data_IF_805006718754
#
_entry.id   IF_805006718754
#
_cell.length_a   1.000
_cell.length_b   1.000
_cell.length_c   1.000
_cell.angle_alpha   90.00
_cell.angle_beta   90.00
_cell.angle_gamma   90.00
#
_symmetry.space_group_name_H-M   'P 1'
#
loop_
_entity.id
_entity.type
_entity.pdbx_description
1 polymer ?
#
# COMPACT_ATOMS: atom_id res chain seq x y z
N UNK A 1 14.77 -41.25 -16.40
CA UNK A 1 15.69 -40.47 -15.33
C UNK A 1 15.12 -39.86 -14.36
N UNK A 2 14.69 -40.11 -12.79
CA UNK A 2 14.10 -39.49 -11.64
C UNK A 2 14.56 -37.89 -11.91
N UNK A 3 13.88 -37.01 -11.78
CA UNK A 3 14.18 -35.35 -11.43
C UNK A 3 13.72 -35.38 -10.27
N UNK A 4 15.56 -35.11 -9.34
CA UNK A 4 14.97 -34.78 -7.78
C UNK A 4 14.14 -33.22 -7.82
N UNK A 5 12.73 -33.53 -7.54
CA UNK A 5 11.77 -32.21 -7.58
C UNK A 5 12.09 -31.41 -6.28
N UNK A 6 12.65 -30.56 -5.94
CA UNK A 6 12.22 -29.83 -5.04
C UNK A 6 10.94 -29.57 -4.06
N UNK A 7 11.20 -30.15 -2.72
CA UNK A 7 10.18 -30.20 -2.05
C UNK A 7 9.84 -29.72 -0.55
N UNK A 8 10.24 -28.32 -0.21
CA UNK A 8 10.15 -27.23 0.71
C UNK A 8 9.05 -27.74 1.48
N UNK A 9 9.69 -27.57 2.80
CA UNK A 9 8.40 -27.95 4.06
C UNK A 9 8.14 -25.95 4.30
N UNK A 10 6.71 -25.86 3.90
CA UNK A 10 6.53 -24.57 4.13
C UNK A 10 4.88 -24.71 4.61
N UNK A 11 4.76 -23.68 5.34
CA UNK A 11 4.25 -23.11 6.86
C UNK A 11 2.00 -22.94 5.61
N UNK A 12 1.70 -23.82 6.92
CA UNK A 12 -0.09 -23.53 5.91
C UNK A 12 -0.35 -22.34 5.53
N UNK A 13 0.02 -21.42 6.34
CA UNK A 13 -0.52 -20.19 6.28
C UNK A 13 0.28 -19.28 4.95
N UNK A 14 1.64 -19.45 4.37
CA UNK A 14 2.24 -18.91 2.99
C UNK A 14 1.86 -20.51 1.94
N UNK A 15 1.23 -21.28 2.08
CA UNK A 15 0.62 -22.13 1.05
C UNK A 15 -0.90 -21.31 0.88
N UNK A 16 -1.45 -21.37 2.29
CA UNK A 16 -3.05 -20.55 1.53
C UNK A 16 -2.58 -19.23 0.96
N UNK A 17 -1.55 -18.22 1.40
CA UNK A 17 -1.48 -17.12 0.71
C UNK A 17 -1.03 -17.26 -0.46
N UNK A 18 -0.50 -17.94 -1.36
CA UNK A 18 0.23 -18.14 -2.02
C UNK A 18 -1.07 -18.88 -2.99
N UNK A 19 -1.60 -19.88 -2.70
CA UNK A 19 -2.69 -20.38 -3.34
C UNK A 19 -4.15 -18.90 -3.83
N UNK A 20 -4.01 -17.77 -2.44
CA UNK A 20 -5.16 -17.20 -2.96
C UNK A 20 -4.80 -15.99 -3.72
N UNK A 21 -3.41 -16.08 -3.88
CA UNK A 21 -2.52 -14.86 -4.77
C UNK A 21 -2.63 -15.26 -6.19
N UNK A 22 -2.45 -16.47 -6.08
CA UNK A 22 -2.00 -17.20 -7.41
C UNK A 22 -3.63 -17.39 -8.20
N UNK A 23 -4.42 -17.59 -7.71
CA UNK A 23 -5.85 -17.45 -7.66
C UNK A 23 -6.61 -16.00 -7.99
N UNK A 24 -5.97 -15.35 -7.77
CA UNK A 24 -5.92 -13.57 -7.97
C UNK A 24 -5.67 -13.10 -9.12
N UNK A 25 -4.38 -13.76 -9.69
CA UNK A 25 -3.22 -13.26 -10.97
C UNK A 25 -3.97 -14.38 -12.05
N UNK A 26 -4.64 -15.35 -11.56
CA UNK A 26 -5.41 -16.16 -12.83
C UNK A 26 -3.26 -16.69 -13.07
N UNK A 27 -2.23 -17.37 -12.15
CA UNK A 27 -0.86 -17.83 -11.95
C UNK A 27 -1.06 -19.07 -11.20
N UNK A 28 -0.29 -20.36 -11.49
CA UNK A 28 -0.03 -21.35 -11.30
C UNK A 28 0.86 -20.78 -10.04
N UNK A 29 0.66 -21.56 -8.72
CA UNK A 29 1.25 -21.15 -7.54
C UNK A 29 2.71 -21.52 -7.78
N UNK A 30 3.14 -22.38 -8.43
CA UNK A 30 4.79 -23.03 -8.34
C UNK A 30 5.44 -21.45 -9.62
N UNK A 31 4.81 -21.18 -10.41
CA UNK A 31 4.84 -19.91 -11.48
C UNK A 31 5.66 -19.09 -10.65
N UNK A 32 4.23 -18.42 -9.68
CA UNK A 32 4.21 -17.29 -8.42
C UNK A 32 5.35 -17.32 -7.64
N UNK A 33 5.42 -18.63 -6.79
CA UNK A 33 6.87 -18.81 -5.92
C UNK A 33 7.92 -18.07 -6.32
N UNK A 34 8.39 -18.99 -7.54
CA UNK A 34 9.52 -18.90 -8.47
C UNK A 34 9.67 -17.30 -9.15
N UNK A 35 8.53 -16.40 -9.11
CA UNK A 35 8.72 -15.43 -9.45
C UNK A 35 8.77 -14.13 -7.79
N UNK A 36 8.30 -14.52 -7.10
CA UNK A 36 8.53 -14.31 -5.93
C UNK A 36 10.02 -14.66 -5.45
N UNK A 37 10.65 -15.86 -5.03
CA UNK A 37 11.93 -15.91 -4.66
C UNK A 37 12.95 -15.38 -5.97
N UNK A 38 12.92 -14.91 -6.82
CA UNK A 38 13.55 -14.43 -7.82
C UNK A 38 13.60 -13.13 -7.38
N UNK A 39 12.52 -12.36 -7.01
CA UNK A 39 12.80 -10.64 -6.85
C UNK A 39 13.32 -10.72 -5.55
N UNK A 40 12.99 -11.53 -4.35
CA UNK A 40 13.49 -11.80 -3.54
C UNK A 40 15.02 -11.66 -3.39
N UNK A 41 15.71 -12.74 -3.86
CA UNK A 41 17.15 -13.04 -4.22
C UNK A 41 17.72 -11.65 -5.35
N UNK A 42 16.93 -11.01 -6.30
CA UNK A 42 17.17 -9.97 -6.82
C UNK A 42 17.54 -8.82 -6.10
N UNK A 43 16.40 -8.34 -5.14
CA UNK A 43 16.34 -7.36 -4.53
C UNK A 43 17.05 -7.38 -3.26
N UNK A 44 17.96 -8.53 -3.19
CA UNK A 44 19.22 -8.41 -2.62
C UNK A 44 20.22 -7.75 -2.94
N UNK A 45 20.28 -7.10 -3.99
CA UNK A 45 21.45 -6.40 -4.63
C UNK A 45 20.96 -4.89 -4.61
N UNK A 46 19.98 -4.64 -3.96
CA UNK A 46 19.49 -3.03 -3.42
C UNK A 46 18.56 -3.07 -2.78
N UNK A 47 18.86 -3.07 -1.01
CA UNK A 47 17.88 -3.26 -0.64
C UNK A 47 17.74 -1.55 -0.34
N UNK A 48 16.39 -0.54 -0.77
CA UNK A 48 16.11 0.28 0.01
C UNK A 48 15.36 -0.12 1.17
N UNK A 49 16.63 0.42 2.52
CA UNK A 49 15.95 0.20 3.75
C UNK A 49 14.16 0.63 3.94
N UNK A 50 13.67 -0.03 3.91
CA UNK A 50 11.92 0.59 3.82
C UNK A 50 11.80 1.03 5.76
N UNK A 51 11.29 1.42 5.80
CA UNK A 51 11.75 2.64 7.29
C UNK A 51 11.01 1.99 8.12
N UNK A 52 11.99 1.82 9.40
CA UNK A 52 11.47 1.48 10.92
C UNK A 52 10.74 3.21 11.33
N UNK A 53 9.79 3.21 11.17
CA UNK A 53 8.69 3.91 11.78
C UNK A 53 8.39 3.54 13.07
N UNK A 54 8.94 3.70 13.99
CA UNK A 54 8.90 3.86 15.29
C UNK A 54 9.04 5.40 16.32
N UNK A 55 7.81 5.49 15.72
CA UNK A 55 7.92 7.32 16.40
C UNK A 55 6.67 7.56 17.79
N UNK A 56 7.69 7.18 18.45
CA UNK A 56 7.08 7.05 19.86
C UNK A 56 5.66 8.73 19.93
N UNK A 57 4.89 8.06 20.48
CA UNK A 57 3.59 9.11 21.59
C UNK A 57 4.69 9.78 22.59
N UNK A 58 4.89 10.88 22.70
CA UNK A 58 4.79 11.97 23.80
C UNK A 58 5.02 13.66 23.30
N UNK A 59 3.83 14.41 23.95
CA UNK A 59 3.89 15.56 23.87
C UNK A 59 2.77 16.64 23.27
N UNK A 60 2.37 16.92 24.87
CA UNK A 60 1.14 18.35 24.49
C UNK A 60 1.57 19.76 24.34
N UNK A 61 0.11 20.71 23.56
CA UNK A 61 0.24 21.77 23.23
C UNK A 61 1.00 22.77 22.92
N UNK A 62 0.87 23.21 22.13
CA UNK A 62 0.29 25.17 22.64
C UNK A 62 -0.27 25.48 21.85
N UNK A 63 -1.19 26.38 22.33
CA UNK A 63 -1.98 27.17 21.56
C UNK A 63 -1.65 28.31 21.03
N UNK A 64 -1.88 28.93 19.08
CA UNK A 64 -2.22 29.98 19.01
C UNK A 64 -3.40 30.88 18.11
N UNK A 65 -4.68 30.75 18.22
CA UNK A 65 -5.60 31.16 17.00
C UNK A 65 -5.32 32.73 17.60
N UNK A 66 -4.57 33.22 15.64
CA UNK A 66 -4.78 34.91 15.25
C UNK A 66 -6.13 35.01 14.61
N UNK A 67 -6.86 35.40 15.34
CA UNK A 67 -8.38 35.76 14.13
C UNK A 67 -7.19 36.25 12.67
N UNK A 68 -7.90 36.59 11.88
CA UNK A 68 -7.94 38.00 10.85
C UNK A 68 -9.46 38.22 10.96
N UNK A 69 -8.78 39.42 11.09
CA UNK A 69 -9.87 40.47 11.08
C UNK A 69 -10.70 41.17 9.71
N UNK A 70 -12.13 41.65 10.17
CA UNK A 70 -13.00 41.95 8.62
C UNK A 70 -12.44 43.27 8.11
N UNK A 71 -13.16 43.23 6.69
CA UNK A 71 -13.97 43.73 6.17
C UNK A 71 -13.79 44.23 4.65
N UNK A 72 -15.17 44.53 3.87
CA UNK A 72 -15.26 45.17 3.02
C UNK A 72 -15.97 43.68 1.72
N UNK A 73 -17.25 43.95 1.84
CA UNK A 73 -17.82 43.74 0.40
C UNK A 73 -18.36 44.92 -0.23
N UNK A 74 -18.43 44.82 -1.87
CA UNK A 74 -19.69 44.48 -2.01
C UNK A 74 -19.61 43.76 -3.63
N UNK A 75 -20.43 42.39 -4.25
CA UNK A 75 -21.54 42.40 -5.46
C UNK A 75 -20.12 41.74 -6.59
N UNK A 76 -20.54 40.85 -7.79
CA UNK A 76 -21.37 40.99 -8.51
C UNK A 76 -21.81 39.38 -9.07
N UNK A 77 -23.04 39.15 -9.17
CA UNK A 77 -23.80 37.69 -10.17
C UNK A 77 -22.78 37.05 -11.16
N UNK A 78 -23.20 35.65 -11.32
CA UNK A 78 -24.10 35.28 -12.05
C UNK A 78 -24.68 33.90 -11.71
N UNK A 79 -26.44 33.40 -12.24
CA UNK A 79 -27.01 32.69 -12.08
C UNK A 79 -25.94 31.17 -12.75
N UNK A 80 -26.65 30.01 -12.70
CA UNK A 80 -27.31 29.41 -13.75
C UNK A 80 -27.79 28.02 -13.32
N UNK A 81 -29.51 27.93 -13.34
CA UNK A 81 -30.25 26.75 -13.05
C UNK A 81 -29.63 25.60 -13.71
N UNK A 82 -29.51 24.47 -13.59
CA UNK A 82 -30.15 23.27 -14.26
C UNK A 82 -30.65 22.15 -13.43
N UNK A 83 -31.82 22.10 -13.90
CA UNK A 83 -32.95 21.03 -13.93
C UNK A 83 -32.53 19.86 -13.99
N UNK A 84 -33.98 18.46 -13.62
CA UNK A 84 -34.21 17.37 -13.90
C UNK A 84 -33.10 16.62 -13.83
N UNK A 85 -34.03 15.06 -13.17
CA UNK A 85 -34.72 14.40 -13.04
C UNK A 85 -35.72 13.90 -11.43
#
# INVERSE_FOLDING_TARGET
MARNLYSPRLSDDVVRSLYREGKRRHLPMTRLADELLRQALGTFTCIPSVGSTSDSVLQADPPQTTRPRHDHHPSCSNATRMHLE
#
